data_IF_042211506347
#
_entry.id   IF_042211506347
#
_cell.length_a   1.000
_cell.length_b   1.000
_cell.length_c   1.000
_cell.angle_alpha   90.00
_cell.angle_beta   90.00
_cell.angle_gamma   90.00
#
_symmetry.space_group_name_H-M   'P 1'
#
loop_
_entity.id
_entity.type
_entity.pdbx_description
1 polymer ?
#
# COMPACT_ATOMS: atom_id res chain seq x y z
N UNK A 1 1.10 10.38 8.44
CA UNK A 1 1.28 9.71 7.51
C UNK A 1 0.44 8.01 7.38
N UNK A 2 -0.55 8.76 6.50
CA UNK A 2 -1.87 7.27 6.43
C UNK A 2 -1.30 6.53 5.86
N UNK A 3 -0.79 5.85 6.00
CA UNK A 3 -0.10 4.36 5.10
C UNK A 3 -1.24 3.86 4.53
N UNK A 4 -2.09 3.73 3.30
CA UNK A 4 -3.36 3.47 2.94
C UNK A 4 -3.20 1.91 2.85
N UNK A 5 -3.55 1.33 3.62
CA UNK A 5 -3.27 -0.17 4.02
C UNK A 5 -4.53 -0.76 3.09
N UNK A 6 -3.81 -1.94 2.41
CA UNK A 6 -4.59 -2.58 1.54
C UNK A 6 -6.42 -2.98 2.04
N UNK A 7 -7.17 -3.08 1.34
CA UNK A 7 -8.37 -3.33 1.72
C UNK A 7 -8.46 -5.19 2.28
N UNK A 8 -7.52 -5.65 1.96
CA UNK A 8 -7.26 -7.08 1.99
C UNK A 8 -6.66 -7.63 3.24
N UNK A 9 -5.82 -7.24 3.83
CA UNK A 9 -5.09 -6.15 4.79
C UNK A 9 -6.26 -5.66 6.28
N UNK A 10 -6.93 -4.50 5.77
CA UNK A 10 -8.43 -4.46 6.83
C UNK A 10 -9.57 -5.62 7.17
N UNK A 11 -9.57 -6.54 6.03
CA UNK A 11 -10.15 -7.98 6.14
C UNK A 11 -9.81 -8.72 7.16
N UNK A 12 -8.55 -9.12 6.55
CA UNK A 12 -7.89 -10.06 7.33
C UNK A 12 -7.59 -9.86 8.87
N UNK A 13 -7.25 -8.61 9.00
CA UNK A 13 -6.99 -7.87 10.26
C UNK A 13 -8.39 -8.20 11.43
N UNK A 14 -8.62 -7.63 10.80
CA UNK A 14 -10.70 -7.65 11.58
C UNK A 14 -11.05 -9.58 11.77
N UNK A 15 -10.60 -9.79 11.03
CA UNK A 15 -11.10 -11.62 10.95
C UNK A 15 -10.28 -12.23 12.27
N UNK A 16 -8.93 -11.25 12.32
CA UNK A 16 -7.76 -11.85 13.39
C UNK A 16 -7.84 -11.66 14.84
N UNK A 17 -8.57 -9.90 14.27
CA UNK A 17 -8.94 -9.45 16.16
C UNK A 17 -10.40 -9.98 16.57
N UNK A 18 -10.80 -11.64 15.95
CA UNK A 18 -12.02 -11.80 16.10
C UNK A 18 -13.62 -12.01 15.95
N UNK A 19 -13.41 -10.55 14.96
CA UNK A 19 -14.99 -9.98 14.31
C UNK A 19 -15.48 -11.29 13.43
N UNK A 20 -16.40 -11.04 13.50
CA UNK A 20 -17.77 -11.55 12.00
C UNK A 20 -17.44 -10.64 11.34
N UNK A 21 -17.24 -11.15 10.46
CA UNK A 21 -17.21 -10.19 8.65
C UNK A 21 -18.58 -10.87 8.19
N UNK A 22 -19.25 -9.71 7.72
CA UNK A 22 -20.17 -9.83 6.96
C UNK A 22 -20.08 -8.86 5.69
N UNK A 23 -20.09 -9.15 4.33
CA UNK A 23 -19.38 -7.90 3.18
C UNK A 23 -20.17 -6.75 2.87
N UNK A 24 -20.84 -6.79 3.26
CA UNK A 24 -22.00 -5.28 2.71
C UNK A 24 -21.66 -4.15 3.92
N UNK A 25 -22.09 -4.89 5.24
CA UNK A 25 -21.74 -3.94 6.63
C UNK A 25 -20.31 -4.07 6.17
N UNK A 26 -19.47 -4.85 6.46
CA UNK A 26 -18.18 -4.10 6.52
C UNK A 26 -17.40 -3.43 5.35
N UNK A 27 -17.51 -3.65 4.23
CA UNK A 27 -18.06 -2.75 3.34
C UNK A 27 -17.97 -1.35 3.10
N UNK A 28 -18.50 -1.42 3.66
CA UNK A 28 -19.37 0.34 3.99
C UNK A 28 -18.58 1.05 5.12
N UNK A 29 -17.99 0.76 6.15
CA UNK A 29 -17.20 0.44 7.18
C UNK A 29 -15.88 0.65 6.75
N UNK A 30 -15.23 0.32 5.68
CA UNK A 30 -13.85 0.68 4.63
C UNK A 30 -14.15 1.38 3.96
N UNK A 31 -15.35 1.90 3.19
CA UNK A 31 -15.35 2.80 2.11
C UNK A 31 -14.90 1.79 0.62
N UNK A 32 -15.17 0.47 0.72
CA UNK A 32 -14.87 0.10 -0.73
C UNK A 32 -16.28 -0.71 -0.94
N UNK A 33 -15.77 -1.36 -2.28
CA UNK A 33 -17.22 -2.05 -2.60
C UNK A 33 -17.38 -3.39 -2.25
N UNK A 34 -18.73 -3.92 -1.77
CA UNK A 34 -19.06 -5.21 -1.04
C UNK A 34 -18.48 -6.54 -1.88
N UNK A 35 -18.39 -6.23 -3.52
CA UNK A 35 -17.33 -7.20 -4.22
C UNK A 35 -16.17 -7.73 -4.04
N UNK A 36 -15.15 -6.11 -3.44
CA UNK A 36 -14.16 -6.86 -3.42
C UNK A 36 -13.64 -7.30 -2.04
N UNK A 37 -15.01 -7.01 -0.97
CA UNK A 37 -14.79 -7.76 0.70
C UNK A 37 -15.46 -9.30 -0.13
N UNK A 38 -16.31 -9.40 -0.37
CA UNK A 38 -16.73 -10.95 -1.14
C UNK A 38 -15.88 -11.66 -1.75
N UNK A 39 -14.87 -11.22 -2.41
CA UNK A 39 -13.88 -12.04 -3.38
C UNK A 39 -12.61 -12.20 -2.51
N UNK A 40 -12.14 -11.20 -1.25
CA UNK A 40 -10.99 -11.43 -0.73
C UNK A 40 -11.77 -12.83 0.56
N UNK A 41 -12.92 -12.87 1.03
CA UNK A 41 -13.54 -13.76 2.01
C UNK A 41 -13.56 -14.89 1.22
N UNK A 42 -13.93 -15.21 0.08
CA UNK A 42 -13.48 -16.29 -1.02
C UNK A 42 -12.27 -16.90 -0.93
N UNK A 43 -11.47 -16.09 -1.05
CA UNK A 43 -10.08 -16.41 -1.25
C UNK A 43 -9.45 -16.71 0.27
N UNK A 44 -9.81 -16.66 0.94
CA UNK A 44 -9.86 -17.17 2.46
C UNK A 44 -10.73 -18.80 3.02
N UNK A 45 -11.55 -18.45 1.53
CA UNK A 45 -12.00 -19.85 1.60
C UNK A 45 -12.57 -21.30 2.75
N UNK A 46 -12.10 -22.41 3.12
CA UNK A 46 -12.09 -23.19 4.03
C UNK A 46 -11.37 -23.01 5.59
N UNK A 47 -10.49 -21.75 5.54
CA UNK A 47 -9.87 -21.05 6.59
C UNK A 47 -11.19 -20.16 7.77
N UNK A 48 -12.64 -20.23 6.94
CA UNK A 48 -13.64 -19.28 7.33
C UNK A 48 -14.98 -20.09 7.80
N UNK A 49 -15.06 -20.41 8.86
CA UNK A 49 -16.41 -20.89 9.00
C UNK A 49 -17.62 -19.76 8.65
N UNK A 50 -18.78 -20.22 7.96
CA UNK A 50 -19.26 -19.18 7.89
C UNK A 50 -21.34 -19.45 8.31
N UNK A 51 -21.44 -18.43 9.09
CA UNK A 51 -22.92 -18.41 9.86
C UNK A 51 -23.86 -17.61 8.61
N UNK A 52 -24.79 -18.47 8.29
CA UNK A 52 -26.06 -17.29 7.70
C UNK A 52 -27.27 -16.93 8.56
N UNK A 53 -27.26 -15.81 8.69
CA UNK A 53 -28.21 -14.37 9.90
C UNK A 53 -29.25 -14.37 8.85
N UNK A 54 -30.82 -14.35 9.28
CA UNK A 54 -31.62 -14.15 8.87
C UNK A 54 -32.05 -12.49 9.28
N UNK A 55 -31.81 -11.59 9.16
CA UNK A 55 -31.99 -10.44 9.80
C UNK A 55 -32.80 -9.88 9.15
N UNK A 56 -33.78 -10.35 8.27
CA UNK A 56 -34.93 -9.77 7.55
C UNK A 56 -35.86 -11.07 7.04
N UNK A 57 -36.42 -10.50 6.51
CA UNK A 57 -37.57 -11.36 5.71
C UNK A 57 -37.05 -11.30 3.77
N UNK A 58 -36.73 -12.46 3.54
CA UNK A 58 -36.03 -12.24 2.19
C UNK A 58 -34.19 -12.05 1.82
N UNK A 59 -33.91 -11.41 3.04
CA UNK A 59 -32.26 -11.24 3.26
C UNK A 59 -31.45 -11.99 3.73
N UNK A 60 -30.84 -12.98 3.15
CA UNK A 60 -29.79 -14.39 4.20
C UNK A 60 -28.36 -13.13 4.15
N UNK A 61 -27.45 -12.87 5.37
CA UNK A 61 -26.45 -12.70 5.16
C UNK A 61 -25.73 -13.34 5.65
N UNK A 62 -24.29 -13.56 4.63
CA UNK A 62 -23.34 -14.21 5.30
C UNK A 62 -22.33 -13.73 6.12
N UNK A 63 -22.33 -14.11 7.40
CA UNK A 63 -21.22 -13.91 8.24
C UNK A 63 -20.11 -14.99 8.41
N UNK A 64 -18.74 -14.53 8.51
CA UNK A 64 -17.69 -15.28 8.24
C UNK A 64 -16.94 -14.87 9.83
N UNK A 65 -16.12 -15.96 10.32
CA UNK A 65 -15.54 -16.33 11.56
C UNK A 65 -14.23 -17.03 11.21
N UNK A 66 -13.40 -16.59 11.59
CA UNK A 66 -11.72 -17.21 11.84
C UNK A 66 -12.18 -19.03 11.88
N UNK A 67 -12.32 -19.80 11.51
CA UNK A 67 -11.89 -21.18 11.09
C UNK A 67 -10.71 -21.57 11.90
N UNK A 68 -9.40 -21.39 11.40
CA UNK A 68 -8.19 -21.57 11.10
C UNK A 68 -7.39 -20.63 11.43
N UNK A 69 -6.73 -20.07 12.41
CA UNK A 69 -5.87 -18.73 12.51
C UNK A 69 -4.76 -18.76 12.12
N UNK A 70 -3.87 -19.85 11.82
CA UNK A 70 -2.74 -19.87 11.37
C UNK A 70 -2.77 -19.64 9.90
N UNK A 71 -3.80 -20.27 9.01
CA UNK A 71 -3.79 -20.11 7.83
C UNK A 71 -4.08 -18.85 7.34
N UNK A 72 -4.99 -18.25 8.36
CA UNK A 72 -4.98 -16.98 7.93
C UNK A 72 -4.27 -15.84 8.58
N UNK A 73 -3.26 -15.95 9.09
CA UNK A 73 -2.17 -15.28 9.79
C UNK A 73 -0.90 -15.74 8.43
N UNK A 74 -0.96 -16.69 8.36
CA UNK A 74 -0.16 -16.31 6.92
C UNK A 74 -0.57 -15.96 5.67
N UNK A 75 -1.50 -15.88 5.46
CA UNK A 75 -2.31 -15.52 4.18
C UNK A 75 -2.09 -13.67 4.20
N UNK A 76 -2.35 -13.52 6.20
CA UNK A 76 -2.10 -11.81 6.34
C UNK A 76 -0.31 -11.64 5.83
N UNK A 77 0.65 -12.74 6.10
CA UNK A 77 2.04 -12.28 5.70
C UNK A 77 2.33 -12.12 4.63
N UNK A 78 1.55 -13.27 3.63
CA UNK A 78 1.68 -13.34 2.57
C UNK A 78 1.50 -11.55 1.77
N UNK A 79 0.21 -10.93 2.35
CA UNK A 79 -0.18 -9.55 1.74
C UNK A 79 1.30 -9.07 2.07
N UNK A 80 1.80 -8.48 3.04
CA UNK A 80 3.12 -7.81 3.74
C UNK A 80 4.46 -7.95 2.94
N UNK A 81 4.40 -8.93 2.05
CA UNK A 81 5.21 -8.68 0.68
C UNK A 81 5.27 -8.27 0.15
N UNK A 82 4.59 -7.27 -0.50
CA UNK A 82 4.04 -6.53 -1.87
C UNK A 82 3.74 -7.42 -2.45
N UNK A 83 2.23 -7.09 -3.17
CA UNK A 83 2.07 -7.95 -4.18
C UNK A 83 3.33 -7.66 -4.94
N UNK A 84 3.33 -8.99 -6.09
CA UNK A 84 3.81 -9.34 -7.54
C UNK A 84 2.44 -8.70 -7.79
N UNK A 85 2.46 -7.15 -8.30
CA UNK A 85 1.41 -6.74 -8.88
C UNK A 85 2.20 -7.53 -10.41
N UNK A 86 1.08 -8.52 -10.97
CA UNK A 86 1.59 -9.09 -12.45
C UNK A 86 1.13 -8.25 -13.37
N UNK A 87 1.36 -7.30 -13.32
CA UNK A 87 1.54 -5.90 -14.00
C UNK A 87 3.34 -5.10 -13.56
N UNK A 88 3.78 -5.69 -13.08
CA UNK A 88 5.15 -4.96 -12.74
C UNK A 88 5.72 -5.74 -13.55
N UNK A 89 6.50 -5.07 -14.62
CA UNK A 89 7.37 -6.06 -15.23
C UNK A 89 8.55 -6.36 -14.37
N UNK A 90 9.14 -7.49 -14.72
CA UNK A 90 10.06 -7.97 -14.10
C UNK A 90 11.10 -7.24 -13.40
N UNK A 91 11.41 -6.30 -12.24
CA UNK A 91 12.04 -5.29 -12.01
C UNK A 91 13.45 -5.73 -12.08
N UNK A 92 14.64 -5.04 -12.81
CA UNK A 92 15.87 -5.98 -13.31
C UNK A 92 16.50 -5.93 -11.88
N UNK A 93 17.22 -7.10 -11.50
CA UNK A 93 17.86 -7.12 -10.27
C UNK A 93 18.72 -5.74 -10.41
N UNK A 94 18.44 -5.04 -9.51
CA UNK A 94 19.44 -4.44 -8.88
C UNK A 94 20.68 -4.06 -8.38
N UNK A 95 20.74 -5.48 -8.49
CA UNK A 95 22.27 -6.60 -7.71
C UNK A 95 23.19 -6.32 -8.84
N UNK A 96 22.81 -6.29 -10.21
CA UNK A 96 23.39 -6.48 -11.67
C UNK A 96 24.48 -5.28 -12.19
N UNK A 97 23.97 -3.85 -11.65
CA UNK A 97 24.63 -2.85 -11.77
C UNK A 97 26.10 -2.44 -10.95
N UNK A 98 25.71 -2.50 -9.54
CA UNK A 98 26.23 -2.42 -8.07
C UNK A 98 27.24 -3.34 -7.88
N UNK A 99 26.97 -4.45 -8.82
CA UNK A 99 28.01 -5.77 -8.51
C UNK A 99 29.34 -5.26 -9.83
N UNK A 100 28.85 -4.59 -10.81
CA UNK A 100 29.88 -4.13 -11.78
C UNK A 100 30.26 -3.40 -11.35
N UNK A 101 29.90 -2.05 -11.02
CA UNK A 101 30.31 -1.24 -9.86
C UNK A 101 31.42 -1.60 -8.96
N UNK A 102 31.12 -2.37 -8.41
CA UNK A 102 32.05 -3.00 -7.28
C UNK A 102 33.63 -3.83 -7.81
N UNK A 103 33.40 -4.30 -9.18
CA UNK A 103 34.25 -5.02 -10.17
C UNK A 103 35.25 -4.24 -10.17
N UNK A 104 34.88 -2.97 -10.20
CA UNK A 104 35.83 -1.71 -10.69
C UNK A 104 36.09 -0.85 -9.72
N UNK A 105 35.73 -1.15 -7.89
CA UNK A 105 35.97 -0.46 -7.13
C UNK A 105 35.54 0.72 -7.08
N UNK A 106 34.27 0.71 -7.36
CA UNK A 106 32.99 2.41 -7.34
C UNK A 106 32.12 1.88 -6.58
N UNK A 107 32.26 1.90 -5.66
CA UNK A 107 31.15 2.28 -4.21
C UNK A 107 29.86 3.09 -4.71
N UNK A 108 28.61 2.40 -4.42
CA UNK A 108 27.65 3.56 -4.33
C UNK A 108 27.79 4.72 -3.32
N UNK A 109 28.10 5.69 -3.22
CA UNK A 109 27.97 6.30 -1.70
C UNK A 109 26.73 6.35 -1.54
N UNK A 110 26.98 6.56 -0.10
CA UNK A 110 25.94 5.92 1.21
C UNK A 110 25.00 7.00 1.35
N UNK A 111 25.29 7.94 1.11
CA UNK A 111 24.31 9.39 1.25
C UNK A 111 23.91 9.71 0.28
N UNK A 112 22.61 9.69 -0.10
CA UNK A 112 21.92 10.19 -1.35
C UNK A 112 21.00 11.77 -0.31
N UNK A 113 21.48 12.14 0.59
CA UNK A 113 21.16 13.66 0.81
C UNK A 113 21.77 14.44 0.02
N UNK A 114 21.09 14.81 -0.83
CA UNK A 114 20.84 16.20 -2.02
C UNK A 114 21.70 17.11 -0.92
N UNK A 115 22.73 18.02 -1.12
CA UNK A 115 22.73 19.03 -0.46
C UNK A 115 21.70 19.81 -0.19
N UNK A 116 20.89 20.07 1.10
CA UNK A 116 20.18 21.07 1.03
C UNK A 116 19.65 22.37 1.10
N UNK A 117 21.23 23.30 0.95
CA UNK A 117 21.94 24.36 0.15
C UNK A 117 21.77 23.98 -1.61
N UNK A 118 20.79 24.76 -1.25
CA UNK A 118 20.51 25.24 -2.85
C UNK A 118 20.91 26.57 -2.66
N UNK A 119 22.36 27.17 -3.33
CA UNK A 119 22.71 28.36 -3.09
C UNK A 119 21.35 29.33 -3.29
N UNK A 120 21.01 29.94 -1.92
CA UNK A 120 20.15 31.23 -1.68
C UNK A 120 20.90 32.61 -2.60
N UNK A 121 20.38 32.69 -3.79
CA UNK A 121 20.75 33.65 -4.28
C UNK A 121 20.46 34.95 -3.54
N UNK A 122 21.42 36.15 -3.25
CA UNK A 122 21.04 36.71 -1.79
C UNK A 122 20.23 38.02 -2.40
N UNK A 123 19.74 38.41 -1.90
CA UNK A 123 18.39 39.51 -2.23
C UNK A 123 18.67 40.67 -3.01
N UNK A 124 20.27 41.11 -3.06
CA UNK A 124 20.73 41.79 -3.68
C UNK A 124 20.29 41.67 -5.27
N UNK A 125 20.13 40.31 -5.68
CA UNK A 125 20.01 39.94 -7.34
C UNK A 125 18.51 40.48 -7.69
N UNK A 126 17.98 40.68 -7.36
CA UNK A 126 16.26 41.05 -7.69
C UNK A 126 16.74 43.18 -8.40
N UNK A 127 17.21 43.51 -7.07
CA UNK A 127 16.42 44.76 -7.05
C UNK A 127 17.54 44.95 -8.72
N UNK A 128 19.08 44.54 -9.07
CA UNK A 128 19.72 44.96 -10.31
C UNK A 128 19.54 44.09 -11.18
N UNK A 129 18.36 43.17 -11.05
CA UNK A 129 18.02 42.48 -12.15
C UNK A 129 16.82 43.66 -12.97
N UNK A 130 15.91 43.89 -11.84
CA UNK A 130 14.82 45.33 -11.59
C UNK A 130 15.35 46.44 -12.57
N UNK A 131 16.44 46.57 -12.40
CA UNK A 131 17.58 47.72 -12.91
C UNK A 131 17.82 47.46 -14.26
N UNK A 132 18.24 46.69 -14.68
CA UNK A 132 18.58 46.10 -16.01
C UNK A 132 17.67 46.19 -17.22
N UNK A 133 16.14 45.81 -17.03
CA UNK A 133 15.81 45.96 -17.75
C UNK A 133 14.22 47.01 -17.73
N UNK A 134 14.73 48.05 -16.74
CA UNK A 134 14.01 49.12 -16.62
C UNK A 134 14.60 50.34 -17.45
N UNK A 135 15.46 50.04 -17.89
CA UNK A 135 15.92 51.07 -19.10
C UNK A 135 15.90 51.23 -20.70
N UNK A 136 15.33 50.07 -20.85
CA UNK A 136 14.61 50.17 -22.24
C UNK A 136 12.92 49.76 -22.51
N UNK A 137 13.04 51.15 -22.31
CA UNK A 137 11.37 51.63 -22.26
C UNK A 137 11.39 53.19 -22.72
#
# INVERSE_FOLDING_TARGET
MDGKTSTRIKVIDALLAGREVCAGPFSREIGCADTTVTKILKDLGEALTTRVCKTEPGKRRLYYRVADREAVTEMRNRVRRGSISQNLRPMPPKAAFDALLATWGIRCPKNHDLPRLVHRSEPESEELFSQLFAEEA
#
